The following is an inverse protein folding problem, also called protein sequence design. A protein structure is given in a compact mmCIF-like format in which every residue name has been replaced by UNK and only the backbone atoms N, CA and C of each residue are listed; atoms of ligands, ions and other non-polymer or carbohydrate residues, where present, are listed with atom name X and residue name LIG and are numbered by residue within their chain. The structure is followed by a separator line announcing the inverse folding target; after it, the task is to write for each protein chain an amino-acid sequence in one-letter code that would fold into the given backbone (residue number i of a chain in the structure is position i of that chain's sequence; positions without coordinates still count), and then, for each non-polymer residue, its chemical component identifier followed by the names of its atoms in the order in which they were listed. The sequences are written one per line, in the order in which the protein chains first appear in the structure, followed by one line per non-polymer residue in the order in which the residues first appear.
data_IF_052029650185
#
_entry.id   IF_052029650185
#
_cell.length_a   1.000
_cell.length_b   1.000
_cell.length_c   1.000
_cell.angle_alpha   90.00
_cell.angle_beta   90.00
_cell.angle_gamma   90.00
#
_symmetry.space_group_name_H-M   'P 1'
#
loop_
_entity.id
_entity.type
_entity.pdbx_description
1 polymer ?
#
# COMPACT_ATOMS: atom_id res chain seq x y z
N UNK A 1 0.95 0.54 14.95
CA UNK A 1 0.56 2.03 14.97
C UNK A 1 -0.83 2.22 14.31
N UNK A 2 -2.00 1.44 15.11
CA UNK A 2 -3.61 2.22 15.10
C UNK A 2 -4.27 1.94 16.41
N UNK A 3 -3.19 1.78 17.34
CA UNK A 3 -3.91 1.80 18.73
C UNK A 3 -4.72 2.93 19.56
N UNK A 4 -4.72 3.81 18.80
CA UNK A 4 -5.96 5.23 19.13
C UNK A 4 -6.73 4.94 18.11
N UNK A 5 -6.76 4.46 17.46
CA UNK A 5 -8.13 4.66 16.12
C UNK A 5 -9.16 3.51 16.64
N UNK A 6 -10.45 3.76 16.68
CA UNK A 6 -11.31 3.10 16.42
C UNK A 6 -11.62 2.23 15.49
N UNK A 7 -10.68 0.72 15.68
CA UNK A 7 -10.70 -0.09 14.25
C UNK A 7 -12.01 -0.80 14.62
N UNK A 8 -13.17 -0.62 13.30
CA UNK A 8 -14.54 -1.44 13.22
C UNK A 8 -14.39 -2.56 12.32
N UNK A 9 -13.61 -2.55 11.33
CA UNK A 9 -13.62 -3.37 10.31
C UNK A 9 -12.05 -3.78 10.12
N UNK A 10 -11.83 -5.39 9.17
CA UNK A 10 -10.86 -5.37 9.06
C UNK A 10 -10.97 -6.42 7.81
N UNK A 11 -10.04 -6.30 6.49
CA UNK A 11 -10.13 -6.99 5.44
C UNK A 11 -9.30 -7.57 5.22
N UNK A 12 -8.82 -8.69 5.00
CA UNK A 12 -7.95 -9.53 4.33
C UNK A 12 -8.45 -10.73 3.43
N UNK A 13 -7.72 -10.82 2.70
CA UNK A 13 -7.57 -12.06 1.25
C UNK A 13 -7.42 -13.40 2.24
N UNK A 14 -6.12 -13.39 2.92
CA UNK A 14 -5.23 -14.40 3.54
C UNK A 14 -5.75 -14.62 5.28
N UNK A 15 -7.08 -15.03 5.65
CA UNK A 15 -7.13 -15.13 6.83
C UNK A 15 -6.31 -16.12 7.56
N UNK A 16 -5.44 -16.52 7.62
CA UNK A 16 -4.48 -17.14 8.13
C UNK A 16 -3.05 -16.36 8.63
N UNK A 17 -3.11 -15.39 7.36
CA UNK A 17 -1.74 -14.66 7.97
C UNK A 17 -2.70 -13.24 8.67
N UNK A 18 -3.84 -12.59 8.28
CA UNK A 18 -3.96 -11.77 8.71
C UNK A 18 -4.80 -11.98 10.82
N UNK A 19 -4.52 -13.54 10.77
CA UNK A 19 -5.01 -14.32 12.29
C UNK A 19 -4.70 -13.30 13.17
N UNK A 20 -3.66 -12.89 13.46
CA UNK A 20 -3.13 -11.75 14.78
C UNK A 20 -3.57 -10.40 14.55
N UNK A 21 -3.75 -9.88 13.42
CA UNK A 21 -4.48 -8.62 13.44
C UNK A 21 -5.83 -8.48 13.76
N UNK A 22 -6.57 -9.62 13.65
CA UNK A 22 -8.01 -9.95 13.78
C UNK A 22 -8.14 -10.16 15.40
N UNK A 23 -6.69 -11.12 16.39
CA UNK A 23 -7.18 -11.28 17.25
C UNK A 23 -6.39 -10.24 18.09
N UNK A 24 -5.68 -8.95 17.87
CA UNK A 24 -5.19 -7.86 18.20
C UNK A 24 -6.14 -6.57 18.38
N UNK A 25 -7.54 -7.04 17.32
CA UNK A 25 -9.03 -6.67 17.29
C UNK A 25 -10.30 -7.01 17.14
N UNK A 26 -10.36 -7.82 18.06
CA UNK A 26 -11.59 -9.13 17.94
C UNK A 26 -13.26 -8.10 18.09
N UNK A 27 -12.86 -6.51 18.40
CA UNK A 27 -14.53 -6.21 18.05
C UNK A 27 -14.60 -5.33 16.63
N UNK A 28 -13.65 -5.53 15.86
CA UNK A 28 -13.86 -5.10 14.43
C UNK A 28 -14.28 -6.59 13.62
N UNK A 29 -15.79 -6.27 12.83
CA UNK A 29 -16.13 -6.91 11.67
C UNK A 29 -15.25 -7.69 10.66
N UNK A 30 -15.18 -8.84 10.35
CA UNK A 30 -13.72 -9.36 9.80
C UNK A 30 -14.42 -9.66 7.88
N UNK A 31 -13.61 -9.63 6.97
CA UNK A 31 -14.22 -9.41 5.63
C UNK A 31 -12.86 -10.33 5.03
N UNK A 32 -13.57 -11.02 3.75
CA UNK A 32 -12.46 -11.06 2.68
C UNK A 32 -12.24 -10.12 1.40
N UNK A 33 -13.63 -9.59 1.04
CA UNK A 33 -13.85 -8.82 0.45
C UNK A 33 -14.05 -7.26 0.65
N UNK A 34 -13.24 -6.02 0.49
CA UNK A 34 -13.32 -4.88 0.63
C UNK A 34 -14.67 -4.27 -0.15
N UNK A 35 -15.06 -4.62 -0.94
CA UNK A 35 -16.41 -4.44 -1.82
C UNK A 35 -17.62 -5.00 -0.59
N UNK A 36 -17.67 -6.01 -0.54
CA UNK A 36 -18.64 -6.63 0.87
C UNK A 36 -18.68 -5.64 2.07
N UNK A 37 -17.10 -5.22 2.66
CA UNK A 37 -16.88 -4.58 3.21
C UNK A 37 -17.53 -3.57 3.49
N UNK A 38 -17.64 -2.46 2.03
CA UNK A 38 -18.09 -0.90 2.17
C UNK A 38 -19.65 -1.20 1.75
N UNK A 39 -20.04 -2.20 1.14
CA UNK A 39 -21.94 -2.56 1.04
C UNK A 39 -22.10 -2.60 2.76
N UNK A 40 -21.28 -3.78 3.31
CA UNK A 40 -21.85 -3.66 4.97
C UNK A 40 -22.25 -3.14 6.04
N UNK A 41 -20.85 -1.39 5.78
CA UNK A 41 -19.94 -0.61 6.92
C UNK A 41 -19.93 0.38 6.32
N UNK A 42 -20.14 0.43 4.73
CA UNK A 42 -19.69 2.14 4.35
C UNK A 42 -20.53 2.84 5.13
N UNK A 43 -21.08 3.37 5.86
CA UNK A 43 -21.90 3.95 6.36
C UNK A 43 -21.59 4.22 7.81
N UNK A 44 -20.36 3.50 8.44
CA UNK A 44 -19.77 3.53 9.24
C UNK A 44 -18.56 3.88 9.56
N UNK A 45 -17.69 3.76 8.37
CA UNK A 45 -16.42 4.01 7.92
C UNK A 45 -16.29 5.74 8.23
N UNK A 46 -15.51 5.87 9.25
CA UNK A 46 -15.21 7.42 8.49
C UNK A 46 -13.85 7.32 7.68
N UNK A 47 -12.83 7.03 8.26
CA UNK A 47 -11.54 6.62 7.04
C UNK A 47 -11.08 5.06 6.92
N UNK A 48 -10.43 4.80 5.69
CA UNK A 48 -9.35 3.69 5.31
C UNK A 48 -7.80 3.93 5.93
N UNK A 49 -7.28 2.43 6.13
CA UNK A 49 -5.89 2.65 5.78
C UNK A 49 -5.73 1.33 4.79
N UNK A 50 -5.35 1.19 3.26
CA UNK A 50 -4.64 0.38 2.65
C UNK A 50 -3.20 -0.03 2.57
N UNK A 51 -3.42 -1.26 2.72
CA UNK A 51 -1.80 -1.90 3.07
C UNK A 51 -1.47 -3.15 2.49
N UNK A 52 -2.94 -3.29 1.73
CA UNK A 52 -2.72 -4.02 0.38
C UNK A 52 -1.19 -4.15 -0.69
N UNK A 53 -1.21 -5.49 -1.63
CA UNK A 53 -0.15 -5.39 -2.29
C UNK A 53 -0.37 -4.08 -3.56
N UNK A 54 0.87 -3.35 -3.83
CA UNK A 54 0.77 -2.60 -4.42
C UNK A 54 -0.64 -2.47 -5.78
N UNK A 55 -0.30 -3.37 -6.78
CA UNK A 55 -1.03 -3.67 -7.78
C UNK A 55 -3.23 -3.25 -7.87
N UNK A 56 -3.50 -3.41 -6.03
CA UNK A 56 -4.56 -3.15 -5.58
C UNK A 56 -4.91 -2.14 -4.82
N UNK A 57 -3.64 -1.37 -4.54
CA UNK A 57 -4.14 -0.19 -3.64
C UNK A 57 -4.96 0.86 -4.71
N UNK A 58 -4.77 1.63 -5.41
CA UNK A 58 -5.70 2.05 -6.60
C UNK A 58 -6.97 1.95 -6.38
N UNK A 59 -7.31 0.74 -6.98
CA UNK A 59 -8.65 0.24 -6.98
C UNK A 59 -9.51 0.44 -5.40
N UNK A 60 -9.11 0.26 -4.33
CA UNK A 60 -9.75 0.16 -3.20
C UNK A 60 -9.63 1.66 -2.35
N UNK A 61 -8.58 2.21 -2.97
CA UNK A 61 -8.56 3.50 -2.60
C UNK A 61 -9.06 4.61 -3.55
N UNK A 62 -9.53 4.29 -4.86
CA UNK A 62 -10.33 5.08 -5.89
C UNK A 62 -12.20 5.14 -5.11
N UNK A 63 -11.94 4.05 -4.64
CA UNK A 63 -13.62 3.57 -4.15
C UNK A 63 -13.94 4.32 -3.20
N UNK A 64 -13.26 4.11 -2.08
CA UNK A 64 -13.06 4.91 -0.77
C UNK A 64 -12.98 6.08 -0.55
N UNK A 65 -12.13 6.87 -1.83
CA UNK A 65 -12.60 8.21 -1.93
C UNK A 65 -14.11 8.61 -2.60
N UNK A 66 -14.28 7.59 -3.39
CA UNK A 66 -15.85 8.39 -4.71
C UNK A 66 -17.08 8.07 -3.31
N UNK A 67 -16.62 7.49 -2.19
CA UNK A 67 -17.95 7.05 -0.82
C UNK A 67 -17.68 8.44 0.12
N UNK A 68 -16.91 9.18 -0.26
CA UNK A 68 -16.28 10.23 0.35
C UNK A 68 -15.53 9.93 1.45
N UNK A 69 -14.71 8.64 1.45
CA UNK A 69 -13.70 8.53 2.76
C UNK A 69 -12.58 8.85 2.45
N UNK A 70 -11.80 9.31 4.06
CA UNK A 70 -10.15 9.64 4.05
C UNK A 70 -9.61 8.03 4.12
N UNK A 71 -8.59 8.90 3.53
CA UNK A 71 -7.97 7.67 2.74
C UNK A 71 -6.54 7.62 2.80
N UNK A 72 -6.05 6.98 3.70
CA UNK A 72 -4.68 6.51 3.98
C UNK A 72 -4.20 5.35 3.05
N UNK A 73 -3.28 5.65 2.00
CA UNK A 73 -2.66 4.31 1.43
C UNK A 73 -1.21 3.87 1.62
N UNK A 74 -0.36 2.83 2.12
CA UNK A 74 0.94 2.45 2.25
C UNK A 74 1.97 2.70 1.01
N UNK A 75 2.55 3.27 1.15
CA UNK A 75 3.80 3.15 -0.05
C UNK A 75 4.02 1.60 -1.04
N UNK A 76 4.06 1.60 -1.90
CA UNK A 76 4.32 2.71 -3.17
C UNK A 76 2.68 3.32 -3.30
N UNK A 77 2.50 4.50 -3.51
CA UNK A 77 1.10 5.03 -3.68
C UNK A 77 0.16 3.52 -4.39
N UNK A 78 0.74 3.82 -5.75
CA UNK A 78 -0.17 3.00 -7.15
C UNK A 78 1.10 2.46 -7.64
N UNK A 79 1.05 1.34 -8.20
CA UNK A 79 1.20 0.57 -9.21
C UNK A 79 1.77 1.35 -11.02
N UNK A 80 1.44 2.41 -10.93
CA UNK A 80 1.18 2.96 -12.30
C UNK A 80 1.53 4.10 -11.94
N UNK A 81 1.77 5.12 -12.79
CA UNK A 81 1.74 7.16 -12.57
C UNK A 81 0.36 7.50 -12.84
N UNK A 82 -0.03 6.78 -13.87
CA UNK A 82 -1.61 7.18 -14.54
C UNK A 82 -2.40 6.83 -13.03
N UNK A 83 -2.84 5.45 -12.24
CA UNK A 83 -3.54 5.43 -10.69
C UNK A 83 -2.89 6.74 -10.04
N UNK A 84 -2.16 7.10 -9.38
CA UNK A 84 -1.60 7.88 -8.79
C UNK A 84 -2.44 9.33 -9.54
N UNK A 85 -2.32 9.64 -10.89
CA UNK A 85 -3.00 10.96 -10.95
C UNK A 85 -4.26 11.19 -10.91
N UNK A 86 -4.73 9.86 -11.13
CA UNK A 86 -5.89 9.22 -10.64
C UNK A 86 -6.74 9.56 -9.65
N UNK A 87 -5.96 9.53 -8.58
CA UNK A 87 -5.87 9.68 -7.19
C UNK A 87 -5.89 10.80 -6.86
N UNK A 88 -5.03 11.47 -6.86
CA UNK A 88 -4.94 13.06 -7.11
C UNK A 88 -6.48 13.66 -7.42
N UNK A 89 -7.01 13.71 -8.67
CA UNK A 89 -8.25 14.19 -8.99
C UNK A 89 -9.42 13.38 -8.37
N UNK A 90 -9.50 12.48 -7.73
CA UNK A 90 -10.68 11.72 -7.31
C UNK A 90 -10.50 12.34 -5.64
N UNK A 91 -9.23 12.71 -5.31
CA UNK A 91 -9.39 13.21 -3.53
C UNK A 91 -9.86 14.95 -3.96
N UNK A 92 -9.21 15.27 -4.81
CA UNK A 92 -9.35 16.82 -5.20
C UNK A 92 -11.19 17.20 -5.57
N UNK A 93 -11.28 15.72 -6.39
CA UNK A 93 -13.00 15.88 -6.34
C UNK A 93 -14.26 15.93 -5.54
N UNK A 94 -13.75 14.85 -4.63
CA UNK A 94 -14.36 14.12 -3.16
C UNK A 94 -14.28 15.11 -2.23
N UNK A 95 -13.07 15.79 -2.16
CA UNK A 95 -12.33 16.78 -0.71
C UNK A 95 -12.36 16.08 0.26
N UNK A 96 -11.89 14.69 0.21
CA UNK A 96 -11.66 14.06 1.18
C UNK A 96 -9.67 14.57 1.91
N UNK A 97 -9.71 13.99 3.17
CA UNK A 97 -8.03 13.85 3.88
C UNK A 97 -7.57 12.86 3.02
N UNK A 98 -6.67 12.75 2.25
CA UNK A 98 -5.54 11.26 1.69
C UNK A 98 -4.51 11.88 2.32
N UNK A 99 -3.65 10.31 2.70
CA UNK A 99 -2.06 10.57 2.97
C UNK A 99 -1.22 9.32 2.53
N UNK A 100 -0.19 9.15 2.00
CA UNK A 100 0.25 8.15 1.50
C UNK A 100 1.15 7.87 2.61
N UNK A 101 1.61 6.76 2.88
CA UNK A 101 2.63 6.08 4.17
C UNK A 101 4.15 5.80 4.13
N UNK A 102 4.32 7.61 3.36
CA UNK A 102 5.86 7.84 3.32
C UNK A 102 5.72 8.16 4.59
N UNK A 103 6.33 7.64 5.75
CA UNK A 103 6.87 7.65 7.02
C UNK A 103 8.05 8.63 7.20
N UNK A 104 9.18 8.48 6.49
CA UNK A 104 10.20 9.27 6.14
C UNK A 104 10.25 10.44 6.23
N UNK A 105 9.29 11.23 5.54
CA UNK A 105 8.88 12.69 6.12
C UNK A 105 8.47 13.04 7.28
N UNK A 106 8.24 12.58 8.11
CA UNK A 106 7.50 12.68 9.39
C UNK A 106 9.05 12.73 10.66
N UNK A 107 10.09 12.38 9.95
CA UNK A 107 10.90 12.54 11.11
C UNK A 107 11.87 13.36 10.99
N UNK A 108 12.50 14.02 12.20
CA UNK A 108 13.35 15.23 12.15
C UNK A 108 14.48 15.44 10.85
N UNK A 109 14.94 14.44 10.86
CA UNK A 109 16.33 14.66 9.97
C UNK A 109 15.58 14.87 8.29
N UNK A 110 14.35 14.55 7.67
CA UNK A 110 14.17 15.29 6.92
C UNK A 110 13.56 16.68 6.72
N UNK A 111 13.41 17.55 8.23
CA UNK A 111 12.73 18.62 8.61
C UNK A 111 14.42 19.86 8.61
N UNK A 112 15.31 18.90 9.79
CA UNK A 112 16.68 19.55 9.52
C UNK A 112 17.51 19.38 7.75
N UNK A 113 17.12 18.49 7.25
CA UNK A 113 17.61 18.72 5.89
C UNK A 113 17.06 20.07 4.69
N UNK A 114 16.01 19.82 4.83
CA UNK A 114 14.87 20.99 4.27
C UNK A 114 15.09 22.28 4.66
N UNK A 115 15.56 22.49 6.10
CA UNK A 115 15.71 23.90 6.83
C UNK A 115 17.39 24.05 6.34
N UNK A 116 18.47 23.30 6.78
CA UNK A 116 19.65 23.44 6.35
C UNK A 116 19.66 23.85 4.70
N UNK A 117 18.54 23.39 4.05
CA UNK A 117 18.80 24.20 2.05
C UNK A 117 18.29 25.14 2.31
N UNK A 118 17.25 25.75 2.87
CA UNK A 118 16.25 26.71 2.69
C UNK A 118 16.80 27.77 3.54
N UNK A 119 17.77 27.77 4.80
CA UNK A 119 18.44 29.05 5.20
C UNK A 119 19.65 29.02 4.66
N UNK A 120 20.31 28.53 3.66
CA UNK A 120 21.45 28.53 2.90
C UNK A 120 22.55 28.32 3.69
N UNK A 121 23.02 27.47 4.86
CA UNK A 121 23.89 27.25 5.56
C UNK A 121 25.27 26.53 4.77
N UNK A 122 24.31 25.60 4.32
CA UNK A 122 25.23 24.92 3.32
C UNK A 122 25.43 25.31 2.24
N UNK A 123 25.48 26.43 1.46
CA UNK A 123 25.58 27.67 0.19
C UNK A 123 24.69 26.80 -0.81
N UNK A 124 25.27 26.85 -1.79
CA UNK A 124 24.11 25.88 -2.73
C UNK A 124 24.83 24.61 -3.26
N UNK A 125 23.74 24.11 -3.53
CA UNK A 125 23.64 22.18 -4.04
C UNK A 125 23.68 22.28 -4.88
N UNK A 126 24.75 21.27 -4.77
CA UNK A 126 25.12 20.88 -6.39
C UNK A 126 25.13 19.37 -6.78
N UNK A 127 24.66 18.81 -5.67
CA UNK A 127 24.57 16.88 -6.02
C UNK A 127 24.42 16.58 -4.64
N UNK A 128 23.58 15.76 -4.79
CA UNK A 128 22.72 14.80 -3.90
C UNK A 128 22.48 13.19 -4.62
N UNK A 129 23.48 12.50 -2.96
CA UNK A 129 23.43 10.55 -3.22
C UNK A 129 22.43 10.23 -2.60
N UNK A 130 21.65 9.36 -3.40
CA UNK A 130 20.97 7.95 -3.05
C UNK A 130 21.63 6.49 -3.00
N UNK A 131 21.35 6.13 -2.26
CA UNK A 131 21.64 4.25 -2.05
C UNK A 131 20.82 3.58 -1.04
N UNK A 132 20.48 2.30 -1.39
CA UNK A 132 19.53 1.17 -0.50
C UNK A 132 20.86 0.27 -0.82
N UNK A 133 20.65 -0.37 0.08
CA UNK A 133 21.00 -2.56 0.32
C UNK A 133 19.59 -3.06 0.42
N UNK A 134 18.61 -2.38 -0.21
CA UNK A 134 17.21 -2.97 -0.37
C UNK A 134 17.58 -3.33 -1.88
N UNK A 135 16.83 -4.10 -2.34
CA UNK A 135 15.60 -5.40 -1.62
C UNK A 135 16.18 -5.89 -1.06
N UNK A 136 15.77 -6.68 0.03
CA UNK A 136 16.09 -8.21 1.35
C UNK A 136 15.38 -9.23 0.29
N UNK A 137 14.16 -9.34 -0.80
CA UNK A 137 13.72 -9.92 -1.49
C UNK A 137 14.21 -10.12 -2.74
N UNK A 138 13.33 -10.94 -3.55
CA UNK A 138 13.71 -10.98 -5.15
C UNK A 138 13.42 -10.93 -6.08
N UNK A 139 14.26 -10.27 -7.06
CA UNK A 139 13.75 -9.13 -8.21
C UNK A 139 13.66 -9.86 -9.55
N UNK A 140 13.05 -9.33 -10.37
CA UNK A 140 13.03 -10.28 -11.67
C UNK A 140 12.76 -11.12 -12.15
N UNK A 141 12.23 -11.78 -11.41
CA UNK A 141 11.68 -13.06 -11.07
C UNK A 141 11.15 -13.55 -12.59
N UNK A 142 11.23 -14.72 -12.76
CA UNK A 142 10.41 -15.51 -14.07
C UNK A 142 8.88 -15.79 -13.51
N UNK A 143 7.76 -15.89 -14.29
CA UNK A 143 6.68 -16.10 -13.96
C UNK A 143 6.43 -17.57 -13.67
N UNK A 144 6.30 -18.11 -12.39
CA UNK A 144 5.86 -19.50 -11.93
C UNK A 144 4.77 -20.21 -12.78
N UNK A 145 4.72 -21.63 -12.79
CA UNK A 145 4.53 -22.51 -14.11
C UNK A 145 2.92 -22.17 -12.96
N UNK A 146 2.83 -22.08 -11.95
CA UNK A 146 1.91 -22.64 -10.92
C UNK A 146 1.53 -24.25 -10.71
N UNK A 147 0.46 -24.56 -10.92
CA UNK A 147 -0.39 -26.00 -10.63
C UNK A 147 -0.02 -26.50 -9.12
N UNK A 148 -0.08 -25.77 -8.05
CA UNK A 148 -0.07 -26.12 -6.50
C UNK A 148 -2.05 -25.80 -6.38
N UNK A 149 -2.49 -26.39 -5.36
CA UNK A 149 -3.80 -25.80 -4.91
C UNK A 149 -3.56 -24.56 -4.18
N UNK A 150 -4.62 -23.73 -4.41
CA UNK A 150 -4.46 -22.25 -3.00
C UNK A 150 -4.72 -22.59 -1.81
N UNK A 151 -4.05 -22.50 -0.87
CA UNK A 151 -4.78 -22.14 0.57
C UNK A 151 -5.85 -22.21 0.81
N UNK A 152 -6.49 -22.78 1.64
CA UNK A 152 -7.76 -22.56 2.03
C UNK A 152 -8.53 -21.30 2.50
N UNK A 153 -7.15 -20.79 3.56
CA UNK A 153 -7.38 -19.33 4.07
C UNK A 153 -7.12 -18.50 3.13
N UNK A 154 -6.53 -18.47 2.22
CA UNK A 154 -6.22 -17.70 0.96
C UNK A 154 -7.46 -17.53 -0.19
N UNK A 155 -8.09 -16.52 -0.21
CA UNK A 155 -8.64 -15.91 -1.79
C UNK A 155 -8.00 -15.55 -2.74
N UNK A 156 -7.23 -16.33 -3.62
CA UNK A 156 -6.69 -16.06 -4.74
C UNK A 156 -7.56 -14.81 -5.74
N UNK A 157 -8.97 -15.32 -5.65
CA UNK A 157 -9.18 -14.39 -6.69
C UNK A 157 -9.19 -12.79 -6.54
N UNK A 158 -9.31 -12.64 -5.11
CA UNK A 158 -9.09 -11.72 -4.79
C UNK A 158 -7.68 -10.68 -4.58
N UNK A 159 -7.04 -11.94 -3.78
CA UNK A 159 -5.70 -11.42 -4.15
C UNK A 159 -5.28 -10.94 -5.82
N UNK A 160 -5.48 -11.38 -7.11
CA UNK A 160 -4.93 -11.05 -8.00
C UNK A 160 -6.17 -10.09 -8.40
N UNK A 161 -7.15 -9.33 -8.10
CA UNK A 161 -7.60 -8.13 -7.76
C UNK A 161 -7.75 -7.91 -9.62
N UNK A 162 -6.98 -6.56 -9.42
CA UNK A 162 -7.41 -5.85 -11.41
C UNK A 162 -6.18 -6.64 -12.30
N UNK A 163 -5.09 -7.73 -11.69
CA UNK A 163 -4.42 -8.27 -12.32
C UNK A 163 -4.62 -9.19 -13.61
N UNK A 164 -3.69 -9.62 -14.70
CA UNK A 164 -4.06 -10.85 -15.41
C UNK A 164 -4.30 -12.03 -14.84
N UNK A 165 -4.77 -12.81 -14.99
CA UNK A 165 -5.52 -13.89 -14.37
C UNK A 165 -4.09 -15.20 -14.31
N UNK A 166 -4.02 -15.55 -13.60
CA UNK A 166 -2.78 -16.62 -13.62
C UNK A 166 -3.07 -17.47 -12.57
N UNK A 167 -2.41 -18.77 -11.94
CA UNK A 167 -2.69 -20.13 -11.44
C UNK A 167 -1.90 -19.39 -10.32
N UNK A 168 -2.14 -19.81 -9.00
CA UNK A 168 -1.44 -19.65 -7.85
C UNK A 168 -0.59 -20.60 -7.48
N UNK A 169 0.75 -19.26 -6.90
CA UNK A 169 1.94 -20.41 -6.74
C UNK A 169 2.46 -19.70 -5.30
N UNK A 170 3.61 -20.33 -4.45
CA UNK A 170 3.50 -20.16 -3.10
C UNK A 170 4.73 -19.16 -3.20
N UNK A 171 5.28 -19.17 -4.40
CA UNK A 171 6.71 -17.98 -4.63
C UNK A 171 6.01 -16.67 -4.96
N UNK A 172 4.72 -16.37 -4.78
CA UNK A 172 4.28 -14.80 -4.76
C UNK A 172 4.11 -14.42 -3.25
N UNK A 173 3.09 -14.89 -2.37
CA UNK A 173 2.46 -14.56 -1.20
C UNK A 173 3.29 -15.63 0.14
N UNK A 174 3.42 -14.64 1.52
CA UNK A 174 2.70 -13.71 1.39
C UNK A 174 3.37 -11.95 1.10
N UNK A 175 4.87 -12.15 0.93
CA UNK A 175 5.66 -10.99 0.71
C UNK A 175 6.47 -10.72 -0.51
N UNK A 176 6.63 -12.00 -1.33
CA UNK A 176 7.49 -11.84 -2.67
C UNK A 176 7.08 -11.03 -3.88
N UNK A 177 5.68 -11.16 -4.01
CA UNK A 177 4.50 -10.50 -4.94
C UNK A 177 5.55 -9.17 -5.42
N UNK A 178 6.35 -8.56 -4.54
CA UNK A 178 7.02 -7.38 -5.21
C UNK A 178 7.91 -7.46 -6.18
N UNK A 179 8.56 -8.80 -6.32
CA UNK A 179 9.24 -8.84 -7.42
C UNK A 179 8.76 -8.97 -8.82
N UNK A 180 7.59 -9.15 -8.70
CA UNK A 180 6.96 -9.82 -9.98
C UNK A 180 6.03 -8.47 -10.36
N UNK A 181 6.32 -8.00 -11.58
CA UNK A 181 5.92 -6.55 -11.82
C UNK A 181 4.35 -6.82 -12.24
N UNK A 182 3.81 -7.89 -12.33
CA UNK A 182 2.08 -8.06 -12.24
C UNK A 182 1.37 -7.47 -10.78
N UNK A 183 2.14 -7.41 -9.82
CA UNK A 183 1.70 -7.34 -8.66
C UNK A 183 2.35 -5.75 -7.80
N UNK A 184 3.85 -6.14 -7.93
CA UNK A 184 4.54 -4.62 -7.31
C UNK A 184 5.40 -4.13 -8.31
N UNK A 185 5.90 -3.20 -7.53
CA UNK A 185 6.89 -2.20 -8.35
C UNK A 185 8.31 -2.16 -8.73
N UNK A 186 8.69 -3.60 -7.83
CA UNK A 186 9.95 -3.40 -7.75
C UNK A 186 10.84 -3.28 -6.35
N UNK A 187 12.19 -3.10 -5.92
CA UNK A 187 12.61 -2.34 -5.15
C UNK A 187 12.81 -1.02 -5.81
N UNK A 188 12.75 -0.05 -6.70
CA UNK A 188 12.10 1.24 -7.25
C UNK A 188 11.25 1.85 -6.65
N UNK A 189 9.88 0.52 -6.61
CA UNK A 189 8.66 1.56 -6.06
C UNK A 189 8.45 1.34 -4.94
N UNK A 190 9.35 0.05 -4.30
CA UNK A 190 9.14 0.40 -3.04
C UNK A 190 9.91 1.01 -2.03
N UNK A 191 11.22 1.45 -2.46
CA UNK A 191 12.31 2.15 -1.89
C UNK A 191 12.87 3.25 -2.41
N UNK A 192 12.52 3.77 -3.19
CA UNK A 192 12.71 5.37 -3.92
C UNK A 192 11.94 6.09 -3.37
N UNK A 193 10.65 5.58 -3.48
CA UNK A 193 10.12 6.97 -2.43
C UNK A 193 10.60 6.90 -1.25
N UNK A 194 10.57 6.38 -0.67
CA UNK A 194 11.67 6.43 1.10
C UNK A 194 12.69 6.94 0.63
N UNK A 195 13.69 7.36 -0.31
CA UNK A 195 14.58 7.36 0.14
C UNK A 195 15.26 8.81 -0.89
N UNK A 196 14.47 8.78 -2.16
CA UNK A 196 14.68 9.55 -3.34
C UNK A 196 13.40 10.62 -2.78
N UNK A 197 12.21 10.95 -2.58
CA UNK A 197 11.26 11.89 -2.11
C UNK A 197 12.06 12.88 -0.79
N UNK A 198 12.63 12.69 -0.04
CA UNK A 198 13.32 13.41 0.79
C UNK A 198 14.42 14.85 0.23
N UNK A 199 14.95 14.33 -0.72
CA UNK A 199 15.83 14.73 -1.60
C UNK A 199 15.95 15.68 -2.80
#
# INVERSE_FOLDING_TARGET
NMKTENIIALCDVDWKYAAKTFGDHPKARQFKDWREMFDKMGNSIDAILVATPDHTHAGVAAHAITLGKHTYVQKPLTHSVYESRLLTRLAKKYKVATQMGNQGNSFDWCRQVAEWVKSGVIGDVHEAHCWTDRPIWPQGLAEPKGGVPVPAALDWDLFIGPAARRPYDPAYTPWNWRGFWVFGTGALGDMACHNMDPL
#
